data_IF_270344843678
#
_entry.id   IF_270344843678
#
_cell.length_a   1.000
_cell.length_b   1.000
_cell.length_c   1.000
_cell.angle_alpha   90.00
_cell.angle_beta   90.00
_cell.angle_gamma   90.00
#
_symmetry.space_group_name_H-M   'P 1'
#
loop_
_entity.id
_entity.type
_entity.pdbx_description
1 polymer ?
#
# COMPACT_ATOMS: atom_id res chain seq x y z
N UNK A 1 20.17 2.88 9.62
CA UNK A 1 19.41 2.37 8.85
C UNK A 1 18.75 2.61 7.46
N UNK A 2 18.26 1.48 7.36
CA UNK A 2 18.08 0.84 5.63
C UNK A 2 17.12 1.87 4.67
N UNK A 3 17.48 1.97 3.64
CA UNK A 3 16.30 2.85 2.63
C UNK A 3 15.23 2.10 3.04
N UNK A 4 14.10 2.94 3.55
CA UNK A 4 12.71 2.61 3.19
C UNK A 4 12.01 1.87 2.23
N UNK A 5 11.67 0.65 2.49
CA UNK A 5 11.15 -0.98 1.12
C UNK A 5 9.93 -0.05 0.45
N UNK A 6 10.03 0.97 0.33
CA UNK A 6 8.54 1.49 -0.62
C UNK A 6 8.69 1.05 -2.02
N UNK A 7 9.59 0.68 -2.90
CA UNK A 7 9.46 0.11 -3.66
C UNK A 7 9.15 -1.45 -4.15
N UNK A 8 9.66 -2.36 -2.97
CA UNK A 8 9.61 -3.78 -2.16
C UNK A 8 7.70 -3.88 -2.19
N UNK A 9 7.13 -3.03 -1.32
CA UNK A 9 5.99 -2.45 -0.65
C UNK A 9 5.28 -2.74 -2.19
N UNK A 10 5.21 -1.75 -2.91
CA UNK A 10 4.31 -1.18 -4.32
C UNK A 10 4.63 -2.47 -4.59
N UNK A 11 5.41 -3.13 -5.79
CA UNK A 11 5.66 -4.50 -6.04
C UNK A 11 4.72 -5.28 -5.34
N UNK A 12 4.92 -5.77 -4.29
CA UNK A 12 3.99 -6.85 -3.21
C UNK A 12 2.12 -6.58 -3.55
N UNK A 13 2.45 -4.61 -3.17
CA UNK A 13 0.59 -4.79 -3.59
C UNK A 13 0.05 -4.93 -4.64
N UNK A 14 1.05 -5.18 -5.87
CA UNK A 14 0.52 -4.95 -7.24
C UNK A 14 0.17 -6.74 -7.51
N UNK A 15 0.47 -7.69 -6.56
CA UNK A 15 0.32 -9.10 -6.82
C UNK A 15 -0.87 -9.10 -6.10
N UNK A 16 -1.39 -8.64 -5.18
CA UNK A 16 -2.78 -8.49 -4.70
C UNK A 16 -3.93 -9.35 -5.57
N UNK A 17 -3.87 -8.05 -6.57
CA UNK A 17 -4.94 -7.82 -7.47
C UNK A 17 -4.60 -9.20 -8.64
N UNK A 18 -3.50 -9.43 -8.66
CA UNK A 18 -3.42 -10.68 -9.68
C UNK A 18 -3.66 -11.77 -9.27
N UNK A 19 -3.77 -12.55 -7.74
CA UNK A 19 -3.66 -13.44 -7.22
C UNK A 19 -4.53 -13.70 -6.10
N UNK A 20 -5.52 -12.84 -5.50
CA UNK A 20 -6.24 -12.96 -4.50
C UNK A 20 -8.02 -12.57 -4.65
N UNK A 21 -7.75 -11.80 -6.17
CA UNK A 21 -9.16 -11.55 -6.48
C UNK A 21 -9.33 -11.89 -7.61
N UNK A 22 -11.23 -13.07 -7.45
CA UNK A 22 -11.32 -13.60 -8.69
C UNK A 22 -11.47 -13.20 -10.17
N UNK A 23 -10.91 -13.54 -11.24
CA UNK A 23 -11.46 -12.82 -12.49
C UNK A 23 -12.85 -12.72 -12.78
N UNK A 24 -14.20 -12.84 -11.79
CA UNK A 24 -15.18 -12.18 -11.90
C UNK A 24 -15.03 -11.54 -11.23
N UNK A 25 -14.11 -10.91 -9.72
CA UNK A 25 -15.18 -9.99 -9.02
C UNK A 25 -14.00 -8.87 -9.41
N UNK A 26 -13.86 -7.54 -9.52
CA UNK A 26 -13.20 -6.25 -10.17
C UNK A 26 -12.64 -5.87 -8.67
N UNK A 27 -11.13 -6.01 -9.01
CA UNK A 27 -10.92 -4.84 -7.31
C UNK A 27 -9.47 -4.86 -8.37
N UNK A 28 -9.32 -3.19 -7.73
CA UNK A 28 -8.24 -2.61 -8.18
C UNK A 28 -7.21 -1.66 -6.77
N UNK A 29 -6.00 -1.80 -7.18
CA UNK A 29 -5.35 -1.32 -6.18
C UNK A 29 -4.02 -0.47 -6.89
N UNK A 30 -4.18 0.92 -6.46
CA UNK A 30 -3.59 2.02 -7.32
C UNK A 30 -2.70 2.37 -6.47
N UNK A 31 -1.14 2.41 -6.35
CA UNK A 31 -0.25 3.44 -5.59
C UNK A 31 -0.67 4.95 -6.26
N UNK A 32 -1.21 6.01 -6.39
CA UNK A 32 -1.00 7.29 -6.94
C UNK A 32 0.46 8.15 -6.68
N UNK A 33 1.17 8.31 -5.04
CA UNK A 33 1.68 8.60 -4.71
C UNK A 33 2.62 8.04 -4.15
N UNK A 34 4.05 8.98 -4.28
CA UNK A 34 5.08 7.94 -3.55
C UNK A 34 6.43 9.02 -3.10
N UNK A 35 6.11 9.79 -1.88
CA UNK A 35 6.89 11.10 -1.65
C UNK A 35 8.19 10.70 -0.64
N UNK A 36 9.31 10.48 -1.28
CA UNK A 36 10.76 10.49 -0.19
C UNK A 36 11.25 11.72 0.11
N UNK A 37 11.31 11.17 1.62
CA UNK A 37 11.86 12.39 2.39
C UNK A 37 11.53 13.82 2.05
N UNK A 38 12.42 14.77 2.94
CA UNK A 38 11.72 16.29 2.86
C UNK A 38 13.09 16.16 2.06
N UNK A 39 12.68 17.52 1.37
CA UNK A 39 13.38 18.31 0.31
C UNK A 39 14.37 17.42 -1.00
N UNK A 40 13.88 15.86 -1.45
CA UNK A 40 14.53 15.73 -2.50
C UNK A 40 15.99 15.61 -2.86
N UNK A 41 17.00 15.78 -1.87
CA UNK A 41 18.53 16.06 -2.18
C UNK A 41 18.89 14.30 -2.76
N UNK A 42 19.73 13.60 -3.78
CA UNK A 42 19.65 12.72 -4.62
C UNK A 42 20.98 12.20 -3.68
N UNK A 43 21.64 12.63 -2.77
CA UNK A 43 22.78 12.45 -2.06
C UNK A 43 22.35 11.63 -0.85
N UNK A 44 21.22 11.67 -0.21
CA UNK A 44 20.73 11.25 1.05
C UNK A 44 19.84 10.39 0.49
N UNK A 45 19.88 9.06 1.83
CA UNK A 45 19.07 8.07 2.30
C UNK A 45 17.45 8.95 2.81
N UNK A 46 16.94 8.54 2.48
CA UNK A 46 15.53 8.75 2.90
C UNK A 46 15.22 8.51 4.28
N UNK A 47 14.98 8.85 5.31
CA UNK A 47 14.49 7.86 6.80
C UNK A 47 12.95 7.32 6.71
N UNK A 48 11.84 8.14 5.83
CA UNK A 48 10.83 7.74 5.66
C UNK A 48 10.42 7.84 3.94
N UNK A 49 8.96 7.55 4.19
CA UNK A 49 8.44 7.53 2.65
C UNK A 49 6.87 7.60 2.93
N UNK A 50 5.78 8.23 2.71
CA UNK A 50 4.64 8.24 2.44
C UNK A 50 4.63 7.46 0.88
N UNK A 51 3.38 6.75 1.09
CA UNK A 51 2.52 5.98 -0.19
C UNK A 51 1.07 6.53 0.23
N UNK A 52 0.52 6.93 -1.11
CA UNK A 52 -0.84 7.01 -0.97
C UNK A 52 -1.27 6.13 -2.22
N UNK A 53 -2.80 5.95 -1.96
CA UNK A 53 -3.55 5.39 -3.25
C UNK A 53 -4.85 5.46 -3.12
N UNK A 54 -5.17 4.59 -3.96
CA UNK A 54 -6.59 4.04 -4.00
C UNK A 54 -7.15 2.36 -3.88
N UNK A 55 -8.31 1.92 -3.66
CA UNK A 55 -9.06 0.70 -3.86
C UNK A 55 -9.98 0.76 -4.31
N UNK A 56 -10.56 0.08 -5.19
CA UNK A 56 -11.70 0.15 -5.88
C UNK A 56 -12.13 -1.27 -5.98
N UNK A 57 -13.02 -1.88 -5.65
CA UNK A 57 -13.78 -2.62 -5.85
C UNK A 57 -15.14 -2.40 -6.55
N UNK A 58 -16.25 -3.88 -6.90
CA UNK A 58 -17.72 -3.82 -7.20
C UNK A 58 -18.49 -4.75 -6.12
N UNK A 59 -17.23 -4.76 -4.66
CA UNK A 59 -18.14 -5.58 -4.24
C UNK A 59 -17.26 -5.30 -2.89
N UNK A 60 -18.26 -5.23 -1.82
CA UNK A 60 -17.81 -4.78 -0.24
C UNK A 60 -17.02 -5.52 0.60
N UNK A 61 -17.34 -6.93 0.27
CA UNK A 61 -16.12 -8.21 0.90
C UNK A 61 -15.11 -7.89 0.01
N UNK A 62 -14.85 -7.96 -1.52
CA UNK A 62 -13.82 -7.33 -2.32
C UNK A 62 -13.11 -6.20 -1.57
N UNK A 63 -13.50 -5.12 -0.91
CA UNK A 63 -12.96 -4.13 -0.69
C UNK A 63 -12.54 -4.24 0.51
N UNK A 64 -13.17 -5.07 1.36
CA UNK A 64 -12.91 -5.32 2.54
C UNK A 64 -11.62 -6.36 2.49
N UNK A 65 -11.77 -7.25 2.06
CA UNK A 65 -10.73 -8.15 1.80
C UNK A 65 -9.47 -7.43 1.22
N UNK A 66 -9.19 -6.66 0.23
CA UNK A 66 -8.14 -6.03 -0.51
C UNK A 66 -7.34 -5.12 0.64
N UNK A 67 -8.26 -4.38 1.60
CA UNK A 67 -7.67 -3.12 2.58
C UNK A 67 -7.42 -4.11 3.79
N UNK A 68 -7.73 -5.13 4.11
CA UNK A 68 -7.26 -6.44 5.17
C UNK A 68 -5.55 -6.65 4.75
N UNK A 69 -5.73 -6.64 3.27
CA UNK A 69 -4.59 -7.99 2.60
C UNK A 69 -3.36 -6.64 2.45
N UNK A 70 -3.94 -5.58 2.30
CA UNK A 70 -2.87 -4.18 1.42
C UNK A 70 -2.10 -4.00 2.84
N UNK A 71 -3.21 -3.61 4.06
CA UNK A 71 -2.16 -3.51 5.75
C UNK A 71 -1.11 -5.01 5.78
N UNK A 72 -1.75 -6.34 6.00
CA UNK A 72 -0.86 -7.30 6.18
C UNK A 72 0.44 -7.19 5.43
N UNK A 73 0.19 -7.45 4.31
CA UNK A 73 1.46 -7.21 3.11
C UNK A 73 2.41 -5.93 3.27
N UNK A 74 1.85 -4.37 3.55
CA UNK A 74 2.47 -3.43 3.70
C UNK A 74 2.94 -3.93 4.81
N UNK A 75 2.73 -3.85 6.21
CA UNK A 75 3.26 -4.54 7.85
C UNK A 75 5.19 -5.24 7.14
N UNK A 76 4.26 -6.37 6.49
CA UNK A 76 4.97 -7.32 6.25
C UNK A 76 6.05 -7.67 5.86
N UNK A 77 6.34 -7.17 4.44
CA UNK A 77 7.42 -6.35 3.32
C UNK A 77 8.04 -5.66 3.97
N UNK A 78 7.29 -4.43 5.23
CA UNK A 78 8.38 -3.39 5.76
C UNK A 78 9.15 -4.36 6.67
N UNK A 79 8.57 -5.06 7.40
CA UNK A 79 9.37 -5.35 8.75
C UNK A 79 10.26 -6.59 8.16
N UNK A 80 10.50 -7.31 6.55
CA UNK A 80 11.17 -7.56 6.46
C UNK A 80 12.59 -7.26 6.14
N UNK A 81 12.28 -6.18 5.74
CA UNK A 81 13.39 -4.84 5.64
C UNK A 81 14.05 -4.38 6.70
N UNK A 82 13.41 -4.35 8.38
CA UNK A 82 13.66 -3.66 9.70
C UNK A 82 12.95 -2.40 9.50
N UNK A 83 11.73 -2.29 8.80
CA UNK A 83 10.76 -0.69 8.67
C UNK A 83 9.72 -1.18 9.52
N UNK A 84 9.33 -0.62 10.55
CA UNK A 84 7.66 -0.22 10.66
C UNK A 84 6.77 0.72 9.72
N UNK A 85 5.75 0.27 10.03
CA UNK A 85 4.74 1.23 9.60
C UNK A 85 4.34 2.73 10.56
N UNK A 86 4.51 3.61 10.47
CA UNK A 86 4.40 5.14 10.88
C UNK A 86 3.04 4.86 11.59
N UNK A 87 2.46 4.85 12.45
CA UNK A 87 1.22 4.69 13.52
C UNK A 87 0.98 3.58 13.49
N UNK A 88 1.47 2.78 12.98
CA UNK A 88 1.36 1.28 12.77
C UNK A 88 -0.23 0.36 12.24
N UNK A 89 -0.65 1.51 11.52
CA UNK A 89 -1.01 0.87 10.38
C UNK A 89 -1.34 1.57 9.14
N UNK A 90 -2.21 1.18 7.89
CA UNK A 90 -2.84 1.95 6.98
C UNK A 90 -3.27 2.33 7.03
N UNK A 91 -3.45 3.90 6.78
CA UNK A 91 -4.50 4.71 7.26
C UNK A 91 -5.40 4.89 6.14
N UNK A 92 -6.92 4.83 6.21
CA UNK A 92 -7.84 5.02 5.00
C UNK A 92 -8.67 5.91 5.31
N UNK A 93 -8.71 6.59 4.29
CA UNK A 93 -9.68 7.76 4.30
C UNK A 93 -11.18 7.45 4.88
N UNK A 94 -11.50 8.54 5.24
CA UNK A 94 -12.85 8.68 6.11
C UNK A 94 -14.29 9.01 5.47
N UNK A 95 -14.13 9.01 4.11
CA UNK A 95 -14.75 8.92 3.41
C UNK A 95 -14.31 7.85 1.82
N UNK A 96 -15.04 6.68 2.49
CA UNK A 96 -15.04 5.71 1.21
C UNK A 96 -16.00 6.04 0.06
N UNK A 97 -15.15 5.48 -1.34
CA UNK A 97 -15.51 5.71 -2.45
C UNK A 97 -16.59 4.71 -2.50
N UNK A 98 -18.18 4.78 -2.86
CA UNK A 98 -18.76 3.69 -2.92
C UNK A 98 -18.34 2.62 -3.95
N UNK A 99 -18.80 1.16 -3.54
CA UNK A 99 -18.33 0.24 -4.81
C UNK A 99 -19.46 1.03 -5.84
N UNK A 100 -18.49 0.63 -6.92
CA UNK A 100 -18.95 0.98 -8.23
C UNK A 100 -19.14 -0.43 -8.71
#
# INVERSE_FOLDING_TARGET
LGAPPASAVVMALQTLVSRETSPTESGVVTVGIMTTGAGGAPNIIPNSVNIQGTIRATQDSVMSHLKRRVAEVAAGVSASYGCQLEGGAVQWSANPYPPT
#
